data_IF_024888315811
#
_entry.id   IF_024888315811
#
_cell.length_a   1.000
_cell.length_b   1.000
_cell.length_c   1.000
_cell.angle_alpha   90.00
_cell.angle_beta   90.00
_cell.angle_gamma   90.00
#
_symmetry.space_group_name_H-M   'P 1'
#
loop_
_entity.id
_entity.type
_entity.pdbx_description
1 polymer ?
#
# COMPACT_ATOMS: atom_id res chain seq x y z
N UNK A 1 -17.23 21.78 22.04
CA UNK A 1 -17.68 21.13 20.26
C UNK A 1 -15.94 20.97 19.24
N UNK A 2 -15.62 20.25 19.28
CA UNK A 2 -14.41 20.41 18.28
C UNK A 2 -14.71 21.68 17.13
N UNK A 3 -13.54 22.49 16.83
CA UNK A 3 -13.46 23.38 15.98
C UNK A 3 -13.65 22.62 14.75
N UNK A 4 -14.28 23.30 13.95
CA UNK A 4 -14.27 22.88 12.24
C UNK A 4 -13.05 23.10 11.52
N UNK A 5 -11.90 21.81 10.85
CA UNK A 5 -10.43 22.47 10.37
C UNK A 5 -10.55 22.48 9.08
N UNK A 6 -9.88 22.93 8.72
CA UNK A 6 -9.90 22.61 7.12
C UNK A 6 -8.40 21.76 6.60
N UNK A 7 -8.83 20.62 6.21
CA UNK A 7 -7.53 20.12 5.83
C UNK A 7 -7.49 19.50 4.47
N UNK A 8 -6.14 19.65 4.28
CA UNK A 8 -5.36 19.79 2.63
C UNK A 8 -4.64 18.08 2.46
N UNK A 9 -5.60 17.13 2.04
CA UNK A 9 -4.64 15.93 1.58
C UNK A 9 -4.13 15.60 -0.05
N UNK A 10 -2.67 15.82 0.50
CA UNK A 10 -2.19 15.84 -1.00
C UNK A 10 -1.51 13.90 -1.79
N UNK A 11 -1.81 13.52 -2.54
CA UNK A 11 -1.25 12.56 -3.78
C UNK A 11 -0.33 12.63 -4.51
N UNK A 12 0.22 11.74 -4.89
CA UNK A 12 0.75 10.95 -6.23
C UNK A 12 -0.59 10.12 -7.10
N UNK A 13 -1.48 10.06 -7.03
CA UNK A 13 -2.32 9.17 -7.99
C UNK A 13 -3.57 9.36 -7.23
N UNK A 14 -4.34 9.69 -7.96
CA UNK A 14 -6.21 9.95 -8.04
C UNK A 14 -6.80 8.58 -7.00
N UNK A 15 -6.67 7.63 -7.52
CA UNK A 15 -7.43 6.21 -7.10
C UNK A 15 -6.74 6.02 -6.08
N UNK A 16 -5.73 6.46 -5.55
CA UNK A 16 -5.39 6.09 -4.02
C UNK A 16 -6.30 6.71 -2.86
N UNK A 17 -6.88 7.85 -3.51
CA UNK A 17 -7.42 8.92 -2.37
C UNK A 17 -8.87 7.94 -2.18
N UNK A 18 -9.30 7.47 -2.97
CA UNK A 18 -10.18 6.67 -2.98
C UNK A 18 -10.03 5.15 -2.29
N UNK A 19 -9.47 4.68 -3.26
CA UNK A 19 -9.35 2.89 -2.98
C UNK A 19 -8.13 2.69 -1.16
N UNK A 20 -7.29 3.73 -1.08
CA UNK A 20 -6.31 3.86 -0.18
C UNK A 20 -6.84 4.70 1.72
N UNK A 21 -7.63 5.94 0.71
CA UNK A 21 -7.56 7.08 1.84
C UNK A 21 -9.04 7.40 1.84
N UNK A 22 -9.95 6.68 1.23
CA UNK A 22 -11.48 7.15 1.31
C UNK A 22 -12.18 6.81 2.59
N UNK A 23 -11.83 5.57 3.51
CA UNK A 23 -12.47 5.99 4.44
C UNK A 23 -11.86 7.06 5.96
N UNK A 24 -10.59 6.94 5.60
CA UNK A 24 -10.08 8.28 6.25
C UNK A 24 -10.53 9.38 5.77
N UNK A 25 -10.48 10.25 4.39
CA UNK A 25 -11.25 11.03 3.99
C UNK A 25 -12.57 11.42 4.25
N UNK A 26 -13.85 10.42 4.69
CA UNK A 26 -15.13 10.17 4.89
C UNK A 26 -15.11 10.26 6.33
N UNK A 27 -14.33 9.59 7.21
CA UNK A 27 -13.88 10.18 8.69
C UNK A 27 -13.62 11.56 9.02
N UNK A 28 -12.79 12.31 8.44
CA UNK A 28 -12.65 13.19 8.51
C UNK A 28 -14.17 14.23 8.34
N UNK A 29 -14.66 14.02 7.27
CA UNK A 29 -15.89 14.85 7.00
C UNK A 29 -17.01 14.81 7.81
N UNK A 30 -17.16 13.10 8.25
CA UNK A 30 -17.97 12.86 9.24
C UNK A 30 -17.51 13.43 10.52
N UNK A 31 -16.35 13.87 11.09
CA UNK A 31 -16.37 14.25 11.75
C UNK A 31 -16.25 16.11 11.81
N UNK A 32 -16.77 16.93 10.93
CA UNK A 32 -17.60 17.83 10.44
C UNK A 32 -16.47 18.73 9.69
N UNK A 33 -15.06 18.26 9.57
CA UNK A 33 -13.88 19.21 8.96
C UNK A 33 -14.26 19.12 7.72
N UNK A 34 -13.46 20.23 7.23
CA UNK A 34 -13.49 20.66 5.53
C UNK A 34 -12.55 20.12 4.86
N UNK A 35 -12.29 19.03 4.22
CA UNK A 35 -11.47 18.25 3.29
C UNK A 35 -11.51 18.25 1.80
N UNK A 36 -10.17 18.78 1.43
CA UNK A 36 -9.70 19.12 -0.19
C UNK A 36 -8.90 18.00 0.05
N UNK A 37 -9.33 16.97 -1.05
CA UNK A 37 -7.98 16.20 -1.69
C UNK A 37 -7.34 16.49 -2.78
N UNK A 38 -6.33 16.31 -2.99
CA UNK A 38 -5.35 16.80 -4.53
C UNK A 38 -4.23 15.65 -5.20
N UNK A 39 -4.72 15.62 -6.19
CA UNK A 39 -3.52 14.57 -7.21
C UNK A 39 -3.44 15.19 -8.39
N UNK A 40 -3.14 14.44 -9.42
CA UNK A 40 -3.00 14.57 -10.99
C UNK A 40 -4.27 14.19 -11.44
N UNK A 41 -4.96 14.77 -12.72
CA UNK A 41 -6.11 14.85 -12.93
C UNK A 41 -6.81 13.26 -12.75
N UNK A 42 -8.20 13.37 -12.08
CA UNK A 42 -8.59 11.87 -12.03
C UNK A 42 -9.90 11.89 -13.27
N UNK A 43 -9.89 10.22 -13.17
CA UNK A 43 -11.24 9.84 -14.27
C UNK A 43 -12.59 10.35 -13.37
N UNK A 44 -13.83 9.94 -13.93
CA UNK A 44 -14.83 10.61 -13.71
C UNK A 44 -15.61 9.37 -12.06
N UNK A 45 -15.21 8.35 -11.89
CA UNK A 45 -15.50 7.77 -11.39
C UNK A 45 -14.91 8.08 -9.72
N UNK A 46 -13.67 7.98 -9.88
CA UNK A 46 -12.70 8.68 -8.61
C UNK A 46 -13.41 10.59 -8.14
N UNK A 47 -13.47 11.13 -8.86
CA UNK A 47 -14.49 12.30 -8.94
C UNK A 47 -15.89 12.23 -8.04
N UNK A 48 -16.39 11.74 -8.65
CA UNK A 48 -17.75 11.26 -8.49
C UNK A 48 -17.60 10.64 -6.98
N UNK A 49 -17.11 9.56 -6.83
CA UNK A 49 -16.54 8.85 -4.97
C UNK A 49 -16.43 10.07 -4.54
N UNK A 50 -15.69 10.77 -4.65
CA UNK A 50 -14.70 12.15 -3.89
C UNK A 50 -15.96 12.88 -3.37
N UNK A 51 -16.74 13.58 -4.52
CA UNK A 51 -18.00 14.51 -3.95
C UNK A 51 -18.94 13.64 -3.42
N UNK A 52 -19.12 12.14 -3.44
CA UNK A 52 -20.57 11.27 -2.46
C UNK A 52 -20.20 11.61 -1.04
N UNK A 53 -18.48 11.97 -1.01
CA UNK A 53 -17.99 11.80 0.56
C UNK A 53 -17.31 13.53 0.87
N UNK A 54 -18.88 14.41 0.02
CA UNK A 54 -18.06 15.61 0.54
C UNK A 54 -17.06 16.21 0.45
N UNK A 55 -15.91 15.47 0.05
CA UNK A 55 -14.37 15.86 -0.96
C UNK A 55 -14.46 16.64 -1.59
N UNK A 56 -13.71 18.12 -1.20
CA UNK A 56 -13.81 18.82 -2.51
C UNK A 56 -12.26 18.37 -3.18
N UNK A 57 -12.08 18.14 -4.78
CA UNK A 57 -11.26 17.37 -5.43
C UNK A 57 -10.21 18.71 -5.96
N UNK A 58 -9.28 18.65 -6.31
CA UNK A 58 -8.19 19.64 -6.89
C UNK A 58 -7.14 19.14 -7.33
N UNK A 59 -6.97 19.83 -8.70
CA UNK A 59 -5.78 19.00 -9.60
C UNK A 59 -4.54 19.94 -9.66
N UNK A 60 -3.98 18.52 -9.48
CA UNK A 60 -2.29 19.06 -9.20
C UNK A 60 -1.02 18.63 -10.30
N UNK A 61 -0.39 18.93 -10.91
CA UNK A 61 0.38 18.63 -11.96
C UNK A 61 1.41 17.62 -11.68
N UNK A 62 1.19 16.25 -10.62
CA UNK A 62 1.76 15.84 -10.22
C UNK A 62 2.66 14.50 -10.77
N UNK A 63 4.32 14.66 -11.23
CA UNK A 63 4.74 13.52 -11.98
C UNK A 63 5.51 12.27 -10.93
N UNK A 64 4.44 11.16 -11.61
CA UNK A 64 4.70 9.90 -10.34
C UNK A 64 6.02 9.87 -10.17
N UNK A 65 6.65 9.66 -11.34
CA UNK A 65 7.90 8.89 -11.32
C UNK A 65 9.09 9.94 -12.07
N UNK A 66 9.99 9.62 -11.91
CA UNK A 66 11.31 10.63 -12.42
C UNK A 66 11.44 11.54 -11.78
N UNK A 67 12.59 12.54 -11.75
CA UNK A 67 13.26 13.72 -11.45
C UNK A 67 13.44 14.44 -12.75
N UNK A 68 12.18 15.22 -12.89
CA UNK A 68 12.37 16.07 -13.65
C UNK A 68 12.31 17.96 -12.91
N UNK A 69 13.01 18.87 -12.76
CA UNK A 69 13.23 20.00 -12.19
C UNK A 69 12.30 20.80 -12.48
N UNK A 70 11.81 20.77 -14.11
CA UNK A 70 10.71 21.73 -14.24
C UNK A 70 9.44 21.47 -14.14
N UNK A 71 9.13 19.89 -14.22
CA UNK A 71 8.06 19.53 -13.26
C UNK A 71 7.80 19.76 -12.02
N UNK A 72 8.89 19.15 -11.44
CA UNK A 72 8.70 19.31 -9.89
C UNK A 72 8.63 20.78 -9.30
N UNK A 73 9.29 22.15 -10.04
CA UNK A 73 9.36 23.55 -9.74
C UNK A 73 7.64 23.55 -10.40
N UNK A 74 7.11 23.52 -11.36
CA UNK A 74 5.15 23.28 -11.91
C UNK A 74 4.78 23.08 -10.31
N UNK A 75 4.93 21.86 -10.16
CA UNK A 75 4.05 21.65 -9.07
C UNK A 75 4.36 21.58 -7.77
N UNK A 76 5.07 22.64 -7.49
CA UNK A 76 5.30 23.48 -6.45
C UNK A 76 4.87 24.93 -6.10
N UNK A 77 4.94 25.47 -7.44
CA UNK A 77 3.79 26.63 -8.07
C UNK A 77 2.74 26.53 -7.60
N UNK A 78 2.04 25.32 -8.47
CA UNK A 78 0.79 25.13 -8.06
C UNK A 78 0.65 24.65 -6.53
N UNK A 79 1.30 23.77 -5.85
CA UNK A 79 0.66 24.00 -4.44
C UNK A 79 0.93 25.15 -3.69
N UNK A 80 1.81 25.53 -3.99
CA UNK A 80 2.05 27.07 -3.62
C UNK A 80 0.60 28.10 -3.24
N UNK A 81 0.11 28.27 -4.45
CA UNK A 81 -1.25 28.71 -5.26
C UNK A 81 -2.14 28.16 -4.21
N UNK A 82 -2.04 26.78 -4.40
CA UNK A 82 -3.33 25.86 -3.89
C UNK A 82 -3.25 26.35 -2.25
N UNK A 83 -2.13 26.22 -1.45
CA UNK A 83 -2.20 26.16 -0.03
C UNK A 83 -2.62 27.85 -0.02
N UNK A 84 -2.39 28.71 -0.51
CA UNK A 84 -2.30 30.32 -0.29
C UNK A 84 -3.90 30.47 0.03
N UNK A 85 -4.73 29.71 -1.38
CA UNK A 85 -5.77 30.07 -1.54
C UNK A 85 -6.73 29.08 -0.73
N UNK A 86 -6.32 28.41 -0.33
CA UNK A 86 -6.95 27.07 0.61
C UNK A 86 -7.06 28.04 1.76
N UNK A 87 -6.07 28.11 2.43
CA UNK A 87 -5.27 28.73 3.74
C UNK A 87 -5.86 27.34 4.61
N UNK A 88 -5.49 25.86 4.68
CA UNK A 88 -5.48 24.82 5.63
C UNK A 88 -5.15 24.59 6.37
N UNK A 89 -5.74 24.56 7.84
CA UNK A 89 -4.94 24.27 9.21
C UNK A 89 -4.29 23.25 9.23
N UNK A 90 -4.36 22.18 8.29
CA UNK A 90 -3.93 21.17 8.53
C UNK A 90 -3.19 19.98 6.83
N UNK A 91 -2.13 20.17 6.41
CA UNK A 91 -1.95 18.95 5.61
C UNK A 91 -1.30 18.02 5.64
N UNK A 92 -1.78 17.01 5.18
CA UNK A 92 -1.34 15.13 5.19
C UNK A 92 -0.49 15.46 3.82
N UNK A 93 0.68 14.80 3.63
CA UNK A 93 0.92 14.52 2.46
C UNK A 93 1.21 13.17 2.60
N UNK A 94 0.82 11.91 1.35
CA UNK A 94 1.40 10.68 1.15
C UNK A 94 2.19 10.52 -0.29
N UNK A 95 3.31 9.77 -0.31
CA UNK A 95 4.01 8.94 -1.19
C UNK A 95 4.89 10.02 -1.51
N UNK A 96 5.99 9.93 -2.00
CA UNK A 96 7.81 10.41 -2.15
C UNK A 96 7.13 12.35 -1.97
N UNK A 97 6.65 12.76 -3.39
CA UNK A 97 6.84 13.70 -4.05
C UNK A 97 5.85 14.71 -3.38
N UNK A 98 4.72 14.50 -3.25
CA UNK A 98 3.94 15.02 -2.37
C UNK A 98 4.44 15.28 -0.59
N UNK A 99 5.18 14.33 -0.06
CA UNK A 99 5.21 14.46 1.01
C UNK A 99 6.58 15.46 0.95
N UNK A 100 7.93 15.42 -0.05
CA UNK A 100 8.64 16.42 0.07
C UNK A 100 8.03 17.34 -0.33
N UNK A 101 7.28 17.89 -1.71
CA UNK A 101 7.32 19.34 -2.31
C UNK A 101 5.97 19.75 -1.22
N UNK A 102 4.98 18.79 -1.36
CA UNK A 102 3.45 19.69 0.05
C UNK A 102 3.86 19.68 1.10
N UNK A 103 4.81 19.38 1.81
CA UNK A 103 5.21 19.81 3.51
C UNK A 103 6.29 20.07 3.34
N UNK A 104 7.44 20.71 2.32
CA UNK A 104 8.31 22.25 2.30
C UNK A 104 7.20 23.21 1.89
N UNK A 105 5.84 23.46 0.93
CA UNK A 105 5.37 24.41 0.26
C UNK A 105 4.47 24.33 1.63
N UNK A 106 3.45 23.72 2.68
CA UNK A 106 2.91 24.11 3.71
C UNK A 106 3.68 24.89 4.62
N UNK A 107 4.89 24.05 4.85
CA UNK A 107 5.83 25.13 5.62
C UNK A 107 6.02 26.49 5.10
N UNK A 108 6.30 26.83 4.33
CA UNK A 108 6.63 28.45 3.36
C UNK A 108 5.56 28.92 3.54
N UNK A 109 4.06 28.32 3.87
CA UNK A 109 2.80 28.89 4.07
C UNK A 109 2.32 29.03 5.40
N UNK A 110 3.12 28.80 6.30
CA UNK A 110 2.79 28.79 7.63
C UNK A 110 1.79 28.08 8.02
N UNK A 111 1.61 26.75 7.08
CA UNK A 111 0.07 26.17 7.76
C UNK A 111 0.85 25.57 9.01
N UNK A 112 -0.24 26.03 9.75
CA UNK A 112 0.06 25.26 11.54
C UNK A 112 0.24 24.12 11.92
N UNK A 113 -0.30 23.22 11.13
CA UNK A 113 0.01 21.72 11.03
C UNK A 113 0.19 21.05 10.17
N UNK A 114 1.53 19.81 10.15
CA UNK A 114 1.93 19.44 8.58
C UNK A 114 2.10 18.09 8.93
N UNK A 115 1.30 17.29 8.55
CA UNK A 115 1.84 15.79 8.50
C UNK A 115 1.87 14.55 7.22
N UNK A 116 3.33 14.00 7.54
CA UNK A 116 3.74 13.19 6.41
C UNK A 116 3.25 11.37 6.70
N UNK A 117 3.15 11.08 5.63
CA UNK A 117 2.52 9.68 5.84
C UNK A 117 3.23 8.77 4.85
N UNK A 118 4.49 8.01 4.99
CA UNK A 118 5.21 7.40 4.33
C UNK A 118 4.83 5.97 4.20
N UNK A 119 4.26 5.84 2.57
CA UNK A 119 3.64 4.27 2.28
C UNK A 119 4.74 3.30 1.56
N UNK A 120 5.75 3.92 2.03
CA UNK A 120 7.33 2.61 1.60
C UNK A 120 8.10 3.54 0.84
N UNK A 121 9.30 2.77 0.85
CA UNK A 121 10.72 4.05 0.74
C UNK A 121 10.54 3.81 -0.91
N UNK A 122 9.83 3.11 -1.66
CA UNK A 122 9.46 3.26 -3.31
C UNK A 122 11.20 2.69 -3.57
N UNK A 123 10.98 2.79 -5.31
CA UNK A 123 12.18 2.17 -5.71
C UNK A 123 13.54 2.95 -5.71
N UNK A 124 13.30 4.80 -5.57
CA UNK A 124 14.46 5.27 -5.69
C UNK A 124 15.75 4.67 -4.87
N UNK A 125 15.18 3.84 -3.53
CA UNK A 125 15.94 3.51 -2.24
C UNK A 125 16.39 2.04 -2.60
N UNK A 126 16.16 1.93 -3.35
CA UNK A 126 16.38 -0.03 -3.94
C UNK A 126 17.32 -0.13 -5.04
N UNK A 127 17.24 0.72 -6.14
CA UNK A 127 17.97 0.48 -7.37
C UNK A 127 19.78 0.73 -6.59
N UNK A 128 20.34 -0.25 -7.68
CA UNK A 128 21.83 -0.59 -7.37
C UNK A 128 22.81 0.35 -8.34
N UNK A 129 22.53 0.95 -9.19
CA UNK A 129 22.99 1.56 -10.34
C UNK A 129 23.91 2.96 -9.71
N UNK A 130 25.19 3.09 -10.77
CA UNK A 130 25.47 4.66 -9.99
C UNK A 130 24.67 5.88 -10.35
N UNK A 131 23.81 5.57 -11.30
CA UNK A 131 22.89 6.46 -11.63
C UNK A 131 21.56 6.64 -10.35
N UNK A 132 21.53 5.92 -9.68
CA UNK A 132 20.53 5.21 -8.64
C UNK A 132 21.13 6.17 -7.34
N UNK A 133 22.61 6.06 -7.07
CA UNK A 133 23.31 6.54 -6.08
C UNK A 133 23.21 8.14 -5.87
N UNK A 134 23.05 8.91 -7.14
CA UNK A 134 23.15 9.95 -6.99
C UNK A 134 21.63 10.67 -6.88
N UNK A 135 20.25 9.51 -7.43
CA UNK A 135 19.60 10.20 -7.50
C UNK A 135 19.03 9.69 -5.77
N UNK A 136 19.33 8.41 -5.35
CA UNK A 136 19.47 8.49 -3.70
C UNK A 136 19.74 9.59 -2.97
N UNK A 137 20.92 10.37 -2.97
CA UNK A 137 21.85 11.36 -2.95
C UNK A 137 20.68 12.41 -2.65
N UNK A 138 20.06 13.10 -3.84
CA UNK A 138 19.11 14.12 -3.99
C UNK A 138 17.98 13.58 -3.41
N UNK A 139 17.04 12.89 -3.39
CA UNK A 139 16.29 12.32 -2.69
C UNK A 139 16.25 12.22 -1.19
N UNK A 140 17.54 12.24 -0.74
CA UNK A 140 17.89 12.19 1.12
C UNK A 140 17.60 13.57 1.00
N UNK A 141 18.51 14.80 0.77
CA UNK A 141 18.29 15.70 0.58
C UNK A 141 16.87 16.41 0.81
N UNK A 142 16.39 16.25 -0.45
CA UNK A 142 14.71 16.35 -0.33
C UNK A 142 14.09 16.12 0.53
N UNK A 143 13.91 14.87 1.03
CA UNK A 143 13.39 14.20 1.98
C UNK A 143 13.89 15.11 3.31
N UNK A 144 15.21 15.14 3.59
CA UNK A 144 15.55 16.32 4.50
C UNK A 144 14.40 17.46 4.91
N UNK A 145 14.83 18.42 3.47
CA UNK A 145 14.09 19.43 3.56
C UNK A 145 12.44 19.67 3.68
N UNK A 146 11.73 18.70 2.64
CA UNK A 146 10.41 18.41 2.82
C UNK A 146 10.22 17.83 4.47
N UNK A 147 10.70 17.08 5.23
CA UNK A 147 10.07 16.37 6.67
C UNK A 147 10.63 17.58 7.68
N UNK A 148 11.22 18.28 7.04
CA UNK A 148 11.92 19.57 8.26
C UNK A 148 10.83 19.83 8.77
N UNK A 149 10.24 19.78 10.49
CA UNK A 149 9.19 21.07 11.00
C UNK A 149 7.64 20.08 10.70
N UNK A 150 7.69 18.64 10.48
CA UNK A 150 6.43 18.12 10.56
C UNK A 150 6.54 18.13 11.99
N UNK A 151 4.70 17.64 12.01
CA UNK A 151 4.37 17.46 13.14
C UNK A 151 4.57 16.14 13.66
N UNK A 152 4.70 15.25 12.61
CA UNK A 152 4.14 13.90 13.11
C UNK A 152 4.53 12.82 11.81
N UNK A 153 5.34 12.00 11.72
CA UNK A 153 5.54 11.21 10.40
C UNK A 153 4.76 9.92 10.39
N UNK A 154 4.30 9.27 10.05
CA UNK A 154 3.42 8.16 9.75
C UNK A 154 3.80 7.35 8.92
N UNK A 155 4.18 6.01 9.44
CA UNK A 155 4.73 4.98 9.13
C UNK A 155 4.13 3.54 8.72
N UNK A 156 3.98 2.59 7.85
CA UNK A 156 3.13 1.80 7.65
C UNK A 156 3.99 0.26 8.22
N UNK A 157 5.50 0.66 8.64
CA UNK A 157 6.14 -0.37 9.15
C UNK A 157 7.97 0.24 9.73
N UNK A 158 7.89 -0.91 11.19
CA UNK A 158 8.52 -0.42 11.48
C UNK A 158 10.60 0.18 10.68
N UNK A 159 10.84 -0.89 10.21
CA UNK A 159 11.44 -1.31 8.93
C UNK A 159 12.06 -0.12 7.77
N UNK A 160 10.55 0.77 7.64
CA UNK A 160 10.85 1.93 7.05
C UNK A 160 10.93 2.89 8.15
N UNK A 161 10.68 3.05 9.33
CA UNK A 161 10.87 4.19 10.20
C UNK A 161 12.71 4.23 10.55
N UNK A 162 12.67 3.11 11.22
CA UNK A 162 14.23 2.71 11.03
C UNK A 162 15.11 3.33 10.42
N UNK A 163 14.95 2.68 8.93
CA UNK A 163 15.98 3.37 7.43
C UNK A 163 15.90 5.07 7.48
N UNK A 164 14.48 5.46 8.02
CA UNK A 164 14.72 6.73 7.65
C UNK A 164 15.40 7.69 8.78
N UNK A 165 15.45 7.05 9.47
CA UNK A 165 15.67 7.52 11.00
C UNK A 165 17.66 7.26 10.80
N UNK A 166 17.85 5.78 10.78
CA UNK A 166 19.43 5.35 10.61
C UNK A 166 20.10 6.79 8.91
N UNK A 167 19.73 7.07 8.29
CA UNK A 167 19.91 8.06 6.49
C UNK A 167 19.77 9.47 7.34
N UNK A 168 18.89 9.58 8.31
CA UNK A 168 19.10 11.16 8.81
C UNK A 168 17.75 11.79 8.17
N UNK A 169 17.08 11.40 7.71
CA UNK A 169 15.85 11.71 6.46
C UNK A 169 14.98 12.57 7.40
N UNK A 170 14.73 11.81 9.08
CA UNK A 170 13.68 12.37 9.97
C UNK A 170 14.67 12.46 11.09
N UNK A 171 14.45 13.90 11.41
CA UNK A 171 14.96 14.20 12.83
C UNK A 171 14.74 13.63 13.88
N UNK A 172 15.12 13.65 14.71
CA UNK A 172 14.96 12.96 15.96
C UNK A 172 13.77 13.36 17.08
N UNK A 173 13.94 14.62 17.26
CA UNK A 173 12.68 15.29 17.17
C UNK A 173 11.30 15.49 16.90
N UNK A 174 11.26 14.66 15.74
CA UNK A 174 10.20 14.60 15.13
C UNK A 174 8.98 13.36 15.50
N UNK A 175 8.39 13.48 16.10
CA UNK A 175 7.63 12.61 16.30
C UNK A 175 6.94 11.64 15.34
N UNK A 176 7.30 9.96 15.45
CA UNK A 176 6.82 9.01 14.31
C UNK A 176 6.04 8.31 14.63
N UNK A 177 4.97 7.78 14.01
CA UNK A 177 3.68 7.14 14.57
C UNK A 177 4.06 5.60 13.80
N UNK A 178 3.70 4.68 13.88
CA UNK A 178 3.33 3.54 13.21
C UNK A 178 2.05 3.17 13.01
N UNK A 179 1.29 2.84 11.33
CA UNK A 179 0.08 2.90 11.50
C UNK A 179 0.00 1.93 10.38
N UNK A 180 -1.49 0.59 10.92
CA UNK A 180 -1.34 -0.39 9.97
C UNK A 180 -1.46 -0.67 8.90
N UNK A 181 -0.97 0.40 7.91
CA UNK A 181 -0.87 0.60 6.66
C UNK A 181 -2.18 1.13 6.24
N UNK A 182 -3.03 1.18 5.30
CA UNK A 182 -4.68 1.75 5.14
C UNK A 182 -5.75 1.32 5.87
N UNK A 183 -5.22 0.44 6.62
CA UNK A 183 -6.19 -0.82 6.86
C UNK A 183 -7.29 -1.56 5.69
N UNK A 184 -8.28 -2.55 6.68
CA UNK A 184 -9.18 -3.18 5.85
C UNK A 184 -10.37 -2.78 6.41
N UNK A 185 -11.92 -2.15 5.58
CA UNK A 185 -12.89 -2.76 5.90
C UNK A 185 -13.32 -4.07 6.12
N UNK A 186 -13.06 -4.61 7.33
CA UNK A 186 -13.61 -5.87 7.90
C UNK A 186 -14.89 -6.53 8.01
N UNK A 187 -15.92 -5.22 7.14
CA UNK A 187 -17.36 -5.40 7.44
C UNK A 187 -17.41 -5.46 6.51
N UNK A 188 -17.24 -5.32 4.87
CA UNK A 188 -17.11 -5.75 3.23
C UNK A 188 -16.60 -6.58 2.83
N UNK A 189 -15.46 -7.08 4.08
CA UNK A 189 -14.63 -7.97 3.56
C UNK A 189 -14.66 -9.50 4.27
N UNK A 190 -15.89 -9.85 4.14
CA UNK A 190 -16.35 -11.14 5.76
C UNK A 190 -15.72 -12.20 5.16
N UNK A 191 -15.78 -13.38 6.40
CA UNK A 191 -15.04 -14.55 6.13
C UNK A 191 -16.40 -15.21 5.04
N UNK A 192 -16.32 -15.84 4.23
CA UNK A 192 -16.48 -17.19 3.41
C UNK A 192 -15.67 -18.40 3.60
N UNK A 193 -16.93 -19.33 3.27
CA UNK A 193 -16.66 -20.83 3.11
C UNK A 193 -15.49 -20.81 2.48
N UNK A 194 -14.36 -21.85 2.79
CA UNK A 194 -13.08 -22.18 2.00
C UNK A 194 -14.10 -23.33 0.36
N UNK A 195 -13.14 -23.19 -0.52
CA UNK A 195 -13.42 -23.99 -1.73
C UNK A 195 -13.01 -25.32 -2.02
N UNK A 196 -13.67 -26.48 -2.04
CA UNK A 196 -13.51 -27.55 -1.74
C UNK A 196 -12.23 -28.49 -2.56
N UNK A 197 -11.33 -27.69 -3.35
CA UNK A 197 -10.23 -27.47 -3.03
C UNK A 197 -9.01 -26.87 -3.18
N UNK A 198 -7.67 -27.36 -2.96
CA UNK A 198 -6.95 -26.47 -1.98
C UNK A 198 -6.53 -25.50 -3.55
N UNK A 199 -6.54 -24.15 -3.14
CA UNK A 199 -6.35 -23.25 -4.46
C UNK A 199 -5.31 -22.27 -3.69
N UNK A 200 -4.62 -21.55 -4.87
CA UNK A 200 -3.83 -20.20 -4.38
C UNK A 200 -4.21 -18.77 -5.08
N UNK A 201 -4.05 -17.78 -4.84
CA UNK A 201 -4.23 -16.86 -5.05
C UNK A 201 -3.64 -15.57 -4.58
N UNK A 202 -2.75 -14.99 -5.89
CA UNK A 202 -1.84 -13.53 -5.71
C UNK A 202 -2.90 -12.26 -6.51
N UNK A 203 -2.46 -11.17 -5.99
CA UNK A 203 -3.19 -10.33 -6.16
C UNK A 203 -1.91 -9.05 -5.91
N UNK A 204 -1.68 -8.42 -7.30
CA UNK A 204 -0.63 -7.43 -7.21
C UNK A 204 -0.92 -6.52 -8.73
N UNK A 205 -0.46 -5.74 -8.72
CA UNK A 205 0.54 -5.19 -9.89
C UNK A 205 1.55 -5.75 -10.26
N UNK A 206 1.74 -6.29 -11.76
CA UNK A 206 3.08 -7.16 -11.87
C UNK A 206 3.68 -6.79 -12.41
N UNK A 207 4.76 -6.57 -11.31
CA UNK A 207 6.20 -6.07 -11.02
C UNK A 207 6.69 -7.20 -10.55
N UNK A 208 7.66 -6.88 -11.05
CA UNK A 208 9.04 -8.37 -10.49
C UNK A 208 9.07 -8.14 -8.92
N UNK A 209 8.88 -6.81 -8.80
CA UNK A 209 9.59 -6.45 -6.96
C UNK A 209 8.31 -6.94 -6.03
N UNK A 210 7.11 -7.51 -6.82
CA UNK A 210 6.22 -8.15 -6.78
C UNK A 210 6.10 -9.43 -6.18
N UNK A 211 7.33 -9.78 -6.26
CA UNK A 211 7.37 -11.42 -6.46
C UNK A 211 6.63 -12.21 -7.84
N UNK A 212 6.02 -11.98 -8.51
CA UNK A 212 5.38 -12.49 -9.84
C UNK A 212 6.01 -14.01 -10.44
N UNK A 213 7.27 -13.66 -10.88
CA UNK A 213 8.15 -14.54 -10.81
C UNK A 213 8.31 -15.49 -10.38
N UNK A 214 8.97 -15.27 -8.86
CA UNK A 214 8.88 -16.15 -7.49
C UNK A 214 7.28 -16.74 -7.48
N UNK A 215 6.37 -16.03 -7.89
CA UNK A 215 5.06 -17.22 -7.49
C UNK A 215 5.07 -18.17 -8.88
N UNK A 216 4.99 -17.91 -10.33
CA UNK A 216 4.78 -18.46 -11.57
C UNK A 216 6.19 -19.54 -11.10
N UNK A 217 7.12 -19.66 -10.49
CA UNK A 217 8.31 -20.55 -10.55
C UNK A 217 7.62 -21.62 -9.21
N UNK A 218 7.28 -20.94 -8.45
CA UNK A 218 6.98 -21.81 -6.99
C UNK A 218 5.20 -22.47 -7.57
N UNK A 219 4.59 -22.24 -8.22
CA UNK A 219 3.98 -22.59 -8.84
C UNK A 219 3.53 -24.15 -9.88
N UNK A 220 4.94 -23.97 -10.55
CA UNK A 220 5.78 -25.43 -11.72
C UNK A 220 6.36 -26.23 -10.99
N UNK A 221 6.73 -25.85 -9.75
CA UNK A 221 7.55 -26.67 -8.64
C UNK A 221 6.04 -27.15 -7.51
N UNK A 222 5.33 -26.80 -7.27
CA UNK A 222 4.43 -27.59 -6.59
C UNK A 222 3.21 -28.55 -7.83
N UNK A 223 3.02 -27.94 -8.75
CA UNK A 223 2.12 -28.48 -10.22
C UNK A 223 2.99 -29.91 -10.69
N UNK A 224 4.23 -29.69 -10.56
CA UNK A 224 4.74 -30.97 -10.90
C UNK A 224 5.04 -32.49 -9.89
N UNK A 225 4.75 -31.87 -8.82
CA UNK A 225 4.14 -32.70 -7.80
C UNK A 225 2.60 -33.33 -7.24
N UNK A 226 1.82 -31.84 -7.29
CA UNK A 226 0.61 -32.46 -7.20
C UNK A 226 -0.75 -31.53 -8.59
N UNK A 227 -0.60 -32.30 -9.46
CA UNK A 227 -0.66 -32.01 -10.38
C UNK A 227 -2.31 -31.39 -10.43
N UNK A 228 -2.66 -30.00 -10.96
CA UNK A 228 -4.47 -29.67 -11.26
C UNK A 228 -4.48 -29.22 -9.92
N UNK A 229 -3.89 -28.68 -9.15
CA UNK A 229 -3.57 -27.41 -7.96
C UNK A 229 -3.62 -26.31 -8.54
N UNK A 230 -4.97 -25.20 -8.54
CA UNK A 230 -5.25 -24.16 -9.58
C UNK A 230 -4.23 -22.73 -8.58
N UNK A 231 -3.48 -22.32 -9.20
CA UNK A 231 -2.66 -21.03 -9.25
C UNK A 231 -3.41 -20.16 -9.96
N UNK A 232 -3.84 -18.56 -9.25
CA UNK A 232 -4.27 -17.88 -9.85
C UNK A 232 -3.45 -16.64 -9.74
N UNK A 233 -3.72 -15.64 -10.46
CA UNK A 233 -3.27 -14.36 -10.70
C UNK A 233 -4.06 -13.18 -10.84
N UNK A 234 -4.36 -12.18 -10.14
CA UNK A 234 -4.78 -11.22 -10.35
C UNK A 234 -3.96 -10.15 -10.48
N UNK A 235 -4.45 -8.98 -11.32
CA UNK A 235 -3.75 -8.05 -11.72
C UNK A 235 -3.52 -7.45 -13.26
N UNK A 236 -2.41 -6.23 -13.85
CA UNK A 236 -2.38 -6.00 -14.49
C UNK A 236 -0.93 -5.49 -14.54
N UNK A 237 -0.56 -5.63 -15.76
CA UNK A 237 0.94 -5.44 -16.53
C UNK A 237 1.57 -3.34 -16.08
N UNK A 238 1.77 -3.04 -15.65
CA UNK A 238 2.31 -1.84 -15.46
C UNK A 238 2.99 -1.36 -16.45
N UNK A 239 2.97 0.42 -16.73
CA UNK A 239 3.44 0.92 -17.73
C UNK A 239 5.11 1.57 -17.00
N UNK A 240 5.71 0.65 -16.20
CA UNK A 240 7.13 0.58 -15.30
C UNK A 240 8.06 0.34 -15.85
N UNK A 241 9.35 0.73 -15.48
CA UNK A 241 10.61 -0.61 -15.64
C UNK A 241 11.00 -1.62 -14.88
N UNK A 242 10.20 -1.72 -13.65
CA UNK A 242 9.92 -3.25 -13.29
C UNK A 242 8.79 -3.74 -13.45
N UNK A 243 8.04 -3.98 -14.84
CA UNK A 243 6.83 -4.93 -14.58
C UNK A 243 7.20 -5.86 -15.48
N UNK A 244 7.21 -7.18 -15.43
CA UNK A 244 7.12 -8.55 -15.60
C UNK A 244 6.71 -8.29 -17.76
N UNK A 245 7.73 -8.78 -18.50
CA UNK A 245 7.26 -9.21 -19.72
C UNK A 245 5.88 -10.15 -20.22
N UNK A 246 4.94 -9.10 -21.33
CA UNK A 246 3.99 -10.05 -21.36
C UNK A 246 3.67 -11.45 -21.86
N UNK A 247 4.78 -11.44 -22.70
CA UNK A 247 5.50 -12.91 -23.03
C UNK A 247 5.69 -13.92 -21.70
N UNK A 248 6.42 -13.73 -20.70
CA UNK A 248 6.21 -14.30 -19.58
C UNK A 248 4.90 -14.69 -18.92
N UNK A 249 4.10 -13.76 -18.83
CA UNK A 249 2.67 -13.98 -18.53
C UNK A 249 1.66 -15.47 -19.43
N UNK A 250 1.95 -14.45 -20.73
CA UNK A 250 1.56 -15.56 -21.65
C UNK A 250 1.74 -17.25 -21.45
N UNK A 251 3.54 -17.46 -21.67
CA UNK A 251 3.82 -18.89 -21.70
C UNK A 251 3.65 -19.35 -20.06
N UNK A 252 3.04 -18.87 -19.06
CA UNK A 252 2.95 -19.45 -17.97
C UNK A 252 1.51 -19.70 -18.06
N UNK A 253 0.24 -18.81 -18.72
CA UNK A 253 -0.95 -19.24 -18.85
C UNK A 253 -1.33 -20.12 -19.78
N UNK A 254 -0.41 -20.34 -21.24
CA UNK A 254 -0.23 -21.27 -22.28
C UNK A 254 0.04 -22.75 -21.43
N UNK A 255 0.78 -23.08 -20.82
CA UNK A 255 1.51 -24.10 -20.23
C UNK A 255 0.70 -24.46 -18.95
N UNK A 256 -0.30 -23.43 -18.50
CA UNK A 256 -1.07 -23.82 -17.53
C UNK A 256 -0.73 -23.69 -16.16
N UNK A 257 0.25 -23.36 -15.98
CA UNK A 257 0.85 -23.08 -14.73
C UNK A 257 0.21 -21.86 -13.55
N UNK A 258 -0.42 -20.92 -14.88
CA UNK A 258 -1.65 -19.83 -14.10
C UNK A 258 -2.39 -19.41 -14.77
N UNK A 259 -3.44 -19.65 -13.77
CA UNK A 259 -4.99 -19.33 -14.04
C UNK A 259 -4.70 -17.42 -14.08
N UNK A 260 -4.76 -16.75 -15.04
CA UNK A 260 -4.90 -15.33 -15.24
C UNK A 260 -5.68 -14.84 -14.98
N UNK A 261 -6.58 -14.10 -14.21
CA UNK A 261 -7.67 -12.91 -14.22
C UNK A 261 -8.17 -11.65 -14.73
N UNK A 262 -7.10 -10.98 -14.90
CA UNK A 262 -6.80 -9.63 -15.32
C UNK A 262 -6.87 -9.28 -13.92
N UNK A 263 -7.70 -7.60 -14.58
CA UNK A 263 -7.63 -6.57 -13.27
C UNK A 263 -9.42 -6.66 -13.05
N UNK A 264 -9.58 -6.75 -11.72
CA UNK A 264 -10.71 -6.96 -11.11
C UNK A 264 -10.85 -6.17 -10.58
N UNK A 265 -12.15 -5.18 -11.06
CA UNK A 265 -13.05 -3.82 -9.86
C UNK A 265 -13.23 -4.54 -8.36
N UNK A 266 -13.72 -5.66 -8.78
CA UNK A 266 -13.87 -6.35 -7.13
C UNK A 266 -13.26 -7.45 -6.79
N UNK A 267 -12.26 -7.79 -5.80
CA UNK A 267 -11.42 -8.82 -5.70
C UNK A 267 -12.24 -9.96 -4.89
N UNK A 268 -13.05 -9.21 -4.25
CA UNK A 268 -13.77 -10.22 -3.42
C UNK A 268 -14.33 -11.65 -3.64
N UNK A 269 -14.80 -11.90 -5.25
CA UNK A 269 -15.13 -12.88 -5.26
C UNK A 269 -13.60 -13.79 -5.78
N UNK A 270 -12.56 -13.13 -6.21
CA UNK A 270 -11.25 -14.34 -6.56
C UNK A 270 -10.48 -14.60 -5.16
N UNK A 271 -10.86 -13.94 -4.22
CA UNK A 271 -10.35 -13.69 -2.96
C UNK A 271 -11.28 -15.59 -2.02
N UNK A 272 -12.68 -15.25 -2.43
CA UNK A 272 -13.13 -15.98 -1.84
C UNK A 272 -13.05 -17.67 -2.56
N UNK A 273 -12.91 -17.55 -4.08
CA UNK A 273 -12.18 -18.66 -4.73
C UNK A 273 -10.91 -19.36 -4.41
N UNK A 274 -10.30 -18.56 -3.77
CA UNK A 274 -9.08 -19.10 -3.08
C UNK A 274 -9.16 -19.67 -1.64
N UNK A 275 -8.08 -20.56 -1.61
CA UNK A 275 -8.10 -21.46 -0.09
C UNK A 275 -6.69 -20.62 0.99
N UNK A 276 -6.05 -20.08 0.21
CA UNK A 276 -4.74 -19.66 0.18
C UNK A 276 -4.30 -18.18 -0.26
N UNK A 277 -3.77 -17.13 0.12
CA UNK A 277 -3.52 -16.02 -0.19
C UNK A 277 -1.76 -15.83 -0.46
N UNK A 278 -1.48 -15.34 -1.28
CA UNK A 278 0.30 -15.52 -1.67
C UNK A 278 0.65 -14.27 -2.28
N UNK A 279 1.72 -13.39 -1.44
CA UNK A 279 2.35 -12.37 -1.80
C UNK A 279 3.72 -12.69 -1.82
N UNK A 280 4.56 -13.14 -2.24
CA UNK A 280 6.37 -13.02 -2.43
C UNK A 280 6.77 -11.64 -2.54
N UNK A 281 6.53 -10.69 -2.47
CA UNK A 281 6.75 -9.37 -2.55
C UNK A 281 8.11 -9.21 -1.87
N UNK A 282 8.85 -8.17 -2.04
CA UNK A 282 10.73 -7.95 -1.79
C UNK A 282 10.38 -6.92 -1.31
N UNK A 283 9.27 -5.85 -1.19
CA UNK A 283 9.00 -5.07 -0.16
C UNK A 283 7.67 -4.41 -0.19
N UNK A 284 7.08 -3.69 0.87
CA UNK A 284 5.95 -3.18 0.81
C UNK A 284 6.00 -1.72 2.18
N UNK A 285 4.98 -1.10 1.80
CA UNK A 285 4.57 -0.65 3.01
C UNK A 285 3.84 -1.58 3.69
N UNK A 286 2.56 -1.73 3.85
CA UNK A 286 1.70 -2.85 4.15
C UNK A 286 0.43 -3.00 3.27
N UNK A 287 0.38 -4.49 3.03
CA UNK A 287 0.30 -4.94 1.44
C UNK A 287 -1.45 -4.97 1.38
N UNK A 288 -2.10 -4.13 1.29
CA UNK A 288 -3.91 -3.61 1.24
C UNK A 288 -4.30 -5.49 0.97
N UNK A 289 -4.30 -6.00 -0.18
CA UNK A 289 -4.38 -7.05 -0.56
C UNK A 289 -4.45 -8.35 0.13
N UNK A 290 -3.55 -8.30 1.05
CA UNK A 290 -2.84 -9.08 1.90
C UNK A 290 -4.09 -8.70 3.31
N UNK A 291 -4.40 -7.60 3.58
CA UNK A 291 -5.08 -7.41 4.53
C UNK A 291 -6.69 -7.60 4.57
N UNK A 292 -7.15 -7.52 2.89
CA UNK A 292 -8.19 -8.36 2.38
C UNK A 292 -8.12 -9.55 2.51
N UNK A 293 -7.36 -10.33 1.92
CA UNK A 293 -7.45 -11.93 2.13
C UNK A 293 -7.31 -12.07 3.64
N UNK A 294 -6.98 -12.18 4.17
CA UNK A 294 -6.98 -12.21 5.66
C UNK A 294 -8.07 -11.37 6.64
N UNK A 295 -8.84 -10.82 5.99
CA UNK A 295 -10.23 -10.14 6.61
C UNK A 295 -11.08 -11.31 5.99
N UNK A 296 -11.26 -11.80 4.88
CA UNK A 296 -12.11 -12.84 4.76
C UNK A 296 -11.39 -14.42 4.99
N UNK A 297 -11.19 -14.14 6.08
CA UNK A 297 -10.10 -15.17 6.84
C UNK A 297 -9.15 -16.36 5.60
N UNK A 298 -8.53 -15.53 4.77
CA UNK A 298 -7.46 -16.76 4.16
C UNK A 298 -6.18 -16.35 4.95
N UNK A 299 -5.44 -17.72 4.95
CA UNK A 299 -4.56 -17.73 5.58
C UNK A 299 -3.25 -16.98 4.32
N UNK A 300 -2.25 -16.89 5.03
CA UNK A 300 -1.13 -15.92 4.06
C UNK A 300 0.14 -16.39 4.15
N UNK A 301 0.66 -17.00 2.89
CA UNK A 301 2.15 -16.85 2.81
C UNK A 301 2.65 -15.46 2.01
N UNK A 302 3.90 -15.03 2.85
CA UNK A 302 4.75 -14.13 2.03
C UNK A 302 5.94 -13.94 2.68
N UNK A 303 6.30 -13.14 1.80
CA UNK A 303 8.12 -13.05 2.32
C UNK A 303 8.48 -12.19 3.64
N UNK A 304 9.43 -12.78 4.57
CA UNK A 304 10.11 -12.24 5.62
C UNK A 304 10.84 -11.03 4.98
N UNK A 305 10.10 -10.40 4.48
CA UNK A 305 10.54 -8.61 3.90
C UNK A 305 9.75 -7.47 4.77
N UNK A 306 9.92 -6.08 4.80
CA UNK A 306 9.28 -5.19 5.28
C UNK A 306 8.19 -4.95 4.91
N UNK A 307 7.05 -4.82 5.71
CA UNK A 307 5.58 -4.51 4.93
C UNK A 307 5.10 -5.53 4.82
N UNK A 308 5.76 -6.81 4.97
CA UNK A 308 4.99 -8.55 4.39
C UNK A 308 5.16 -8.87 5.66
N UNK A 309 6.50 -8.94 6.32
CA UNK A 309 6.40 -9.56 7.46
C UNK A 309 5.34 -9.71 9.01
N UNK A 310 5.13 -8.17 9.02
CA UNK A 310 4.21 -7.57 9.70
C UNK A 310 2.45 -8.15 9.57
N UNK A 311 2.20 -9.15 8.71
CA UNK A 311 0.74 -9.32 8.26
C UNK A 311 1.32 -11.07 8.88
N UNK A 312 2.00 -11.53 8.81
CA UNK A 312 2.48 -12.82 9.17
C UNK A 312 2.64 -13.21 10.05
N UNK A 313 2.20 -13.84 11.07
CA UNK A 313 2.97 -14.90 12.31
C UNK A 313 3.52 -16.28 11.53
N UNK A 314 4.58 -16.41 11.45
CA UNK A 314 4.81 -17.60 11.21
C UNK A 314 4.43 -18.58 11.90
N UNK A 315 3.59 -19.77 11.09
CA UNK A 315 3.18 -21.07 11.93
C UNK A 315 1.81 -20.29 12.42
N UNK A 316 1.05 -19.51 13.01
CA UNK A 316 -0.33 -19.16 13.06
C UNK A 316 -1.58 -19.01 12.09
N UNK A 317 -0.58 -17.89 11.66
CA UNK A 317 -2.12 -17.32 10.30
C UNK A 317 -1.29 -17.78 9.16
N UNK A 318 -0.27 -18.13 8.69
CA UNK A 318 0.32 -18.86 7.45
C UNK A 318 1.48 -18.86 7.65
N UNK A 319 2.67 -18.82 6.87
CA UNK A 319 4.22 -18.82 6.40
C UNK A 319 4.83 -17.34 5.58
N UNK A 320 6.12 -17.41 6.50
CA UNK A 320 6.83 -16.62 5.71
C UNK A 320 8.58 -17.53 5.30
N UNK A 321 8.51 -16.80 4.28
CA UNK A 321 9.66 -17.60 3.56
C UNK A 321 10.74 -16.66 3.06
N UNK A 322 11.90 -16.57 2.48
CA UNK A 322 12.88 -16.24 2.06
C UNK A 322 12.53 -14.88 1.09
N UNK A 323 13.04 -14.08 0.87
CA UNK A 323 12.85 -12.81 -0.09
C UNK A 323 13.24 -13.82 -1.73
N UNK A 324 12.45 -14.07 -2.43
CA UNK A 324 13.10 -14.30 -4.16
C UNK A 324 13.63 -16.05 -4.09
N UNK A 325 13.29 -16.63 -3.03
CA UNK A 325 13.07 -18.25 -2.82
C UNK A 325 11.83 -19.09 -3.36
N UNK A 326 12.16 -19.32 -4.83
CA UNK A 326 10.35 -20.16 -5.24
C UNK A 326 10.11 -21.23 -4.59
N UNK A 327 11.75 -21.99 -4.00
CA UNK A 327 11.27 -23.09 -3.67
C UNK A 327 11.07 -23.34 -1.79
N UNK A 328 11.14 -22.37 -1.47
CA UNK A 328 10.91 -22.58 0.19
C UNK A 328 9.10 -21.61 -0.08
N UNK A 329 9.18 -21.03 -0.87
CA UNK A 329 7.48 -20.58 -1.29
C UNK A 329 7.01 -22.01 -1.53
N UNK A 330 7.24 -22.89 -2.80
CA UNK A 330 6.25 -24.29 -2.76
C UNK A 330 6.63 -25.23 -1.45
N UNK A 331 8.02 -25.25 -0.97
CA UNK A 331 7.39 -25.95 0.31
C UNK A 331 6.56 -25.41 1.07
N UNK A 332 6.28 -24.27 1.43
CA UNK A 332 4.95 -23.82 2.91
C UNK A 332 3.89 -24.07 1.74
N UNK A 333 3.56 -23.68 0.64
CA UNK A 333 2.26 -23.75 0.32
C UNK A 333 1.86 -25.27 -0.07
N UNK A 334 2.97 -26.60 -0.02
CA UNK A 334 2.70 -27.91 -0.03
C UNK A 334 2.40 -28.29 1.03
N UNK A 335 2.27 -27.55 2.32
CA UNK A 335 1.90 -27.91 3.60
C UNK A 335 0.84 -27.56 3.50
N UNK A 336 -0.24 -27.18 2.72
CA UNK A 336 -1.60 -27.00 3.03
C UNK A 336 -2.13 -27.79 2.05
N UNK A 337 -1.43 -28.42 0.70
CA UNK A 337 -2.26 -29.47 0.16
C UNK A 337 -1.75 -30.20 0.78
N UNK A 338 -0.61 -31.13 1.47
CA UNK A 338 -0.34 -32.24 2.13
C UNK A 338 -1.62 -32.13 4.23
N UNK A 339 -1.63 -30.79 4.40
CA UNK A 339 -2.22 -30.77 5.72
C UNK A 339 -3.11 -29.65 5.26
N UNK A 340 -4.74 -30.08 4.91
CA UNK A 340 -5.72 -29.30 4.30
C UNK A 340 -6.78 -28.58 5.64
N UNK A 341 -6.33 -29.12 6.95
CA UNK A 341 -7.05 -28.37 8.21
C UNK A 341 -5.92 -27.20 8.85
N UNK A 342 -4.88 -27.16 8.11
CA UNK A 342 -3.90 -26.07 8.39
C UNK A 342 -4.78 -24.28 7.80
N UNK A 343 -5.56 -24.94 6.89
CA UNK A 343 -6.29 -23.53 6.12
C UNK A 343 -7.20 -22.95 7.20
N UNK A 344 -8.57 -23.60 7.46
CA UNK A 344 -9.68 -22.92 8.41
C UNK A 344 -8.95 -22.65 9.85
N UNK A 345 -7.85 -24.01 10.34
CA UNK A 345 -7.50 -22.74 11.31
C UNK A 345 -6.51 -21.62 11.24
N UNK A 346 -5.50 -21.52 10.49
CA UNK A 346 -4.68 -20.17 10.01
C UNK A 346 -5.55 -19.05 9.30
N UNK A 347 -6.95 -19.48 8.92
CA UNK A 347 -7.67 -18.47 8.17
C UNK A 347 -8.15 -17.86 9.66
N UNK A 348 -8.83 -18.30 10.23
CA UNK A 348 -9.22 -17.81 11.63
C UNK A 348 -8.54 -17.02 12.33
N UNK A 349 -6.86 -17.24 12.40
CA UNK A 349 -6.23 -16.46 13.40
C UNK A 349 -5.78 -15.14 12.33
N UNK A 350 -5.85 -15.56 10.75
CA UNK A 350 -5.86 -14.73 9.93
C UNK A 350 -7.36 -13.14 10.15
N UNK A 351 -8.26 -13.99 10.40
CA UNK A 351 -9.35 -12.79 10.13
C UNK A 351 -9.53 -11.86 11.84
N UNK A 352 -8.78 -12.61 12.70
CA UNK A 352 -8.56 -12.33 13.80
C UNK A 352 -7.81 -11.31 14.07
N UNK A 353 -6.44 -11.28 13.41
CA UNK A 353 -5.39 -10.62 13.30
C UNK A 353 -5.94 -9.26 12.27
N UNK A 354 -7.07 -9.69 11.13
CA UNK A 354 -7.12 -8.37 10.32
C UNK A 354 -8.38 -7.53 11.35
N UNK A 355 -9.04 -8.18 11.91
CA UNK A 355 -10.00 -7.53 13.27
C UNK A 355 -9.28 -6.70 13.99
N UNK A 356 -8.33 -7.44 14.86
CA UNK A 356 -7.75 -6.42 15.95
C UNK A 356 -6.41 -5.70 15.30
N UNK A 357 -6.43 -5.76 14.71
CA UNK A 357 -5.08 -4.81 13.93
C UNK A 357 -5.10 -3.82 13.23
N UNK A 358 -5.89 -4.58 11.82
CA UNK A 358 -5.67 -3.53 10.68
C UNK A 358 -7.35 -3.39 10.19
N UNK A 359 -8.52 -3.26 10.99
CA UNK A 359 -9.57 -3.14 10.74
C UNK A 359 -9.04 -1.55 10.76
N UNK A 360 -10.51 -0.67 9.50
CA UNK A 360 -9.75 0.33 8.85
C UNK A 360 -10.03 1.54 10.00
N UNK A 361 -11.51 1.41 11.26
CA UNK A 361 -12.18 2.36 11.72
C UNK A 361 -11.23 2.70 13.17
N UNK A 362 -10.11 1.43 13.25
CA UNK A 362 -9.14 1.07 14.34
C UNK A 362 -8.13 1.96 13.80
N UNK A 363 -7.54 1.75 12.53
CA UNK A 363 -6.20 2.48 12.62
C UNK A 363 -6.18 3.97 11.45
N UNK A 364 -7.87 4.48 10.95
CA UNK A 364 -7.95 5.69 11.07
C UNK A 364 -8.47 6.85 12.50
N UNK A 365 -8.70 5.78 13.26
CA UNK A 365 -8.64 6.71 14.76
C UNK A 365 -7.61 7.28 15.06
N UNK A 366 -6.54 6.02 15.08
CA UNK A 366 -5.24 6.64 15.64
C UNK A 366 -4.51 7.73 14.55
N UNK A 367 -4.80 7.73 12.99
CA UNK A 367 -3.96 9.20 12.11
C UNK A 367 -5.03 9.96 12.56
N UNK A 368 -6.26 10.45 12.93
CA UNK A 368 -7.44 11.30 13.50
C UNK A 368 -7.19 11.82 15.07
N UNK A 369 -6.77 10.97 15.60
CA UNK A 369 -6.63 11.43 17.08
C UNK A 369 -4.90 11.74 17.17
N UNK A 370 -3.60 11.63 16.12
CA UNK A 370 -2.29 12.40 15.92
C UNK A 370 -2.91 13.58 15.29
N UNK A 371 -3.49 13.56 14.52
CA UNK A 371 -4.09 15.02 13.63
C UNK A 371 -4.67 15.93 14.48
N UNK A 372 -5.40 15.79 15.66
CA UNK A 372 -5.81 16.47 16.41
C UNK A 372 -7.31 16.60 15.58
N UNK A 373 -8.31 15.91 15.25
CA UNK A 373 -9.14 15.71 14.76
C UNK A 373 -10.13 14.66 14.87
N UNK A 374 -10.01 13.88 16.02
CA UNK A 374 -11.18 13.31 16.64
C UNK A 374 -10.58 13.05 18.02
N UNK A 375 -11.40 13.12 18.79
CA UNK A 375 -11.75 13.11 20.33
C UNK A 375 -11.16 11.82 20.84
#
# INVERSE_FOLDING_TARGET
MMSRRKVLVIASLAESLTVFRGSLLNAMVAYGHHVIACAPPADGPVRTALAQMGVKYCELPVDRAGLNPIRDLQLMIALYSLVRQSAPDIVLSYTAKPVIYGSLIARLCDVPSVFALITGLGYGFTATSLKASLTRTILRHLYRAGLKGIRVAFFQNPDDERVFRELRLLRRDIRSVLVNGSGVDVGAFRPVPFPAKTSFLMIARLLSLKGVHVYAKAAQIVRARHPGVPFRLVGWIDDTPDAIREEDLRSWVDDGTIEFLGKLADVRPAIAAASVYVLPSYREGTPRTVLEAMAMGRPVVTTDAPGCRETVRHGRNGFLVPVGDAEALATALERFILSPSLIPEMGQESRRMAVEKYDVVGVNKVMLSEMGLAV
#
